data_IF_463133509644
#
_entry.id   IF_463133509644
#
_cell.length_a   1.000
_cell.length_b   1.000
_cell.length_c   1.000
_cell.angle_alpha   90.00
_cell.angle_beta   90.00
_cell.angle_gamma   90.00
#
_symmetry.space_group_name_H-M   'P 1'
#
loop_
_entity.id
_entity.type
_entity.pdbx_description
1 polymer ?
#
# COMPACT_ATOMS: atom_id res chain seq x y z
N UNK A 1 3.30 0.27 8.60
CA UNK A 1 4.50 0.47 8.80
C UNK A 1 4.26 2.04 9.08
N UNK A 2 4.92 2.89 9.62
CA UNK A 2 4.74 4.47 9.71
C UNK A 2 5.31 5.14 10.52
N UNK A 3 6.77 6.26 10.16
CA UNK A 3 7.22 6.95 10.28
C UNK A 3 7.43 7.23 11.89
N UNK A 4 6.24 8.16 12.48
CA UNK A 4 5.66 7.90 13.95
C UNK A 4 6.20 8.83 14.17
N UNK A 5 6.71 10.54 13.76
CA UNK A 5 7.49 11.64 13.89
C UNK A 5 6.29 12.90 14.04
N UNK A 6 5.70 12.45 13.48
CA UNK A 6 3.89 13.86 13.89
C UNK A 6 3.74 13.63 15.15
N UNK A 7 3.12 12.42 15.74
CA UNK A 7 2.41 12.79 17.06
C UNK A 7 3.10 13.24 17.95
N UNK A 8 4.99 12.95 18.18
CA UNK A 8 5.62 13.29 19.26
C UNK A 8 6.08 14.87 18.33
N UNK A 9 5.77 15.61 17.07
CA UNK A 9 6.80 16.41 16.78
C UNK A 9 6.25 17.95 17.90
N UNK A 10 7.83 18.50 17.99
CA UNK A 10 7.09 19.92 18.57
C UNK A 10 6.61 21.25 17.73
N UNK A 11 6.42 20.39 16.59
CA UNK A 11 5.27 21.23 16.29
C UNK A 11 3.81 20.90 16.32
N UNK A 12 3.40 19.57 16.42
CA UNK A 12 2.32 18.93 16.95
C UNK A 12 1.38 19.82 18.73
N UNK A 13 0.62 20.78 18.33
CA UNK A 13 -0.16 21.68 19.59
C UNK A 13 -0.72 20.63 20.66
N UNK A 14 -1.09 19.46 19.84
CA UNK A 14 -1.28 18.36 20.75
C UNK A 14 -0.60 17.28 20.53
N UNK A 15 -0.02 17.13 21.64
CA UNK A 15 1.19 15.92 22.09
C UNK A 15 0.15 14.42 21.82
N UNK A 16 0.90 13.50 20.92
CA UNK A 16 0.43 12.59 21.22
C UNK A 16 -0.82 12.20 20.47
N UNK A 17 -1.09 13.13 20.07
CA UNK A 17 -2.49 12.95 18.84
C UNK A 17 -2.34 13.13 17.30
N UNK A 18 -3.51 12.82 16.47
CA UNK A 18 -3.09 12.97 14.70
C UNK A 18 -4.38 13.20 14.34
N UNK A 19 -5.51 13.61 14.05
CA UNK A 19 -6.62 13.90 13.55
C UNK A 19 -6.29 14.23 12.31
N UNK A 20 -7.84 13.35 11.26
CA UNK A 20 -7.76 13.53 9.59
C UNK A 20 -8.82 14.46 9.59
N UNK A 21 -9.17 15.39 10.36
CA UNK A 21 -10.09 16.33 9.65
C UNK A 21 -10.20 17.41 10.84
N UNK A 22 -10.55 18.75 10.54
CA UNK A 22 -10.67 20.10 11.45
C UNK A 22 -11.29 20.04 12.72
N UNK A 23 -12.24 19.47 12.61
CA UNK A 23 -12.79 19.03 13.81
C UNK A 23 -12.49 18.25 14.92
N UNK A 24 -11.45 17.45 14.76
CA UNK A 24 -10.87 16.84 15.60
C UNK A 24 -11.72 15.56 16.43
N UNK A 25 -12.37 15.48 15.41
CA UNK A 25 -13.74 13.81 16.27
C UNK A 25 -13.12 12.72 16.61
N UNK A 26 -11.90 12.60 15.68
CA UNK A 26 -11.90 11.09 16.32
C UNK A 26 -10.07 11.27 16.26
N UNK A 27 -9.15 10.96 17.37
CA UNK A 27 -8.04 11.13 17.50
C UNK A 27 -7.33 9.56 16.27
N UNK A 28 -7.28 9.35 15.22
CA UNK A 28 -6.46 8.27 14.86
C UNK A 28 -5.35 7.69 15.66
N UNK A 29 -4.27 8.49 16.18
CA UNK A 29 -2.98 8.14 17.20
C UNK A 29 -3.55 7.20 18.27
N UNK A 30 -5.11 7.13 18.70
CA UNK A 30 -5.93 6.70 20.55
C UNK A 30 -5.09 5.64 20.39
N UNK A 31 -5.67 4.59 21.43
CA UNK A 31 -5.58 3.48 22.60
C UNK A 31 -5.38 2.22 21.18
N UNK A 32 -6.13 2.52 20.68
CA UNK A 32 -5.99 1.58 19.47
C UNK A 32 -5.01 0.98 18.17
N UNK A 33 -4.05 2.05 17.93
CA UNK A 33 -3.44 2.12 16.98
C UNK A 33 -2.19 1.15 17.53
N UNK A 34 -2.43 -0.06 16.24
CA UNK A 34 -0.90 -0.69 16.43
C UNK A 34 0.24 -0.25 15.44
N UNK A 35 1.20 0.05 16.04
CA UNK A 35 2.31 0.40 14.70
C UNK A 35 3.41 -0.79 14.92
N UNK A 36 3.48 -1.69 14.24
CA UNK A 36 4.35 -2.62 14.04
C UNK A 36 5.90 -2.39 14.22
N UNK A 37 5.81 -1.47 13.12
CA UNK A 37 7.20 -0.92 12.28
C UNK A 37 7.25 0.27 12.44
N UNK A 38 8.20 1.32 13.30
CA UNK A 38 7.92 2.73 13.68
C UNK A 38 9.73 3.32 13.25
N UNK A 39 9.29 4.74 12.95
CA UNK A 39 10.44 5.50 12.88
C UNK A 39 11.87 4.51 11.69
N UNK A 40 12.56 4.77 12.54
CA UNK A 40 14.44 3.49 11.77
C UNK A 40 13.71 2.64 11.16
N UNK A 41 12.90 1.47 11.98
CA UNK A 41 12.25 0.15 11.34
C UNK A 41 11.59 0.40 9.70
N UNK A 42 10.91 1.66 9.63
CA UNK A 42 10.14 1.61 8.34
C UNK A 42 11.21 2.36 7.08
N UNK A 43 11.61 0.99 6.65
CA UNK A 43 12.60 0.85 5.39
C UNK A 43 12.23 -0.03 4.41
N UNK A 44 12.47 0.23 2.82
CA UNK A 44 11.96 -0.64 1.95
C UNK A 44 12.60 -2.60 2.00
N UNK A 45 13.94 -2.68 2.81
CA UNK A 45 14.20 -3.89 3.14
C UNK A 45 13.13 -4.33 3.84
N UNK A 46 13.36 -3.81 4.90
CA UNK A 46 11.83 -4.50 5.85
C UNK A 46 10.69 -4.66 5.23
N UNK A 47 10.18 -3.70 4.57
CA UNK A 47 9.07 -3.72 3.93
C UNK A 47 8.79 -4.95 2.84
N UNK A 48 9.83 -5.21 2.42
CA UNK A 48 10.27 -6.65 1.32
C UNK A 48 10.49 -7.82 1.61
N UNK A 49 10.69 -7.84 2.74
CA UNK A 49 10.86 -8.83 4.33
C UNK A 49 9.87 -9.57 4.37
N UNK A 50 8.80 -8.36 4.98
CA UNK A 50 7.31 -9.25 5.40
C UNK A 50 6.61 -9.42 4.43
N UNK A 51 6.90 -9.02 3.08
CA UNK A 51 5.80 -9.58 1.90
C UNK A 51 6.09 -10.67 1.42
N UNK A 52 7.74 -10.96 1.21
CA UNK A 52 8.40 -12.65 1.01
C UNK A 52 8.60 -13.48 1.95
N UNK A 53 8.26 -13.22 3.57
CA UNK A 53 8.35 -13.82 4.49
C UNK A 53 9.66 -14.06 4.60
N UNK A 54 10.93 -13.07 4.12
CA UNK A 54 12.28 -13.50 4.78
C UNK A 54 12.63 -12.42 6.28
N UNK A 55 11.89 -13.22 7.33
CA UNK A 55 12.19 -12.73 8.46
C UNK A 55 12.91 -14.01 9.35
N UNK A 56 13.81 -13.33 10.45
CA UNK A 56 14.51 -14.39 11.16
C UNK A 56 13.33 -15.78 12.24
N UNK A 57 13.71 -16.11 12.53
CA UNK A 57 12.74 -17.13 13.59
C UNK A 57 12.50 -16.10 14.27
N UNK A 58 13.05 -15.56 14.92
CA UNK A 58 13.35 -14.64 16.42
C UNK A 58 11.85 -13.33 16.03
N UNK A 59 11.89 -12.87 14.83
CA UNK A 59 10.55 -11.74 14.71
C UNK A 59 9.36 -12.10 15.14
N UNK A 60 9.07 -11.38 15.99
CA UNK A 60 7.02 -11.41 16.48
C UNK A 60 6.54 -11.52 15.66
N UNK A 61 5.06 -11.81 15.85
CA UNK A 61 4.15 -11.92 15.49
C UNK A 61 3.67 -11.31 14.80
N UNK A 62 3.34 -10.31 15.37
CA UNK A 62 2.61 -9.01 14.94
C UNK A 62 3.59 -8.44 13.17
N UNK A 63 4.93 -8.51 13.49
CA UNK A 63 5.81 -8.29 12.39
C UNK A 63 5.95 -9.05 11.72
N UNK A 64 4.81 -10.39 11.31
CA UNK A 64 5.42 -11.15 10.35
C UNK A 64 3.32 -10.54 9.24
N UNK A 65 3.70 -11.03 8.35
CA UNK A 65 2.81 -11.36 7.09
C UNK A 65 2.58 -12.93 7.18
N UNK A 66 2.07 -13.33 7.99
CA UNK A 66 1.20 -14.47 8.02
C UNK A 66 0.30 -15.27 7.39
N UNK A 67 0.68 -15.28 6.04
CA UNK A 67 -0.55 -15.44 4.94
C UNK A 67 -0.04 -16.78 4.29
N UNK A 68 -1.22 -17.52 3.36
CA UNK A 68 -1.01 -18.47 2.96
C UNK A 68 -2.02 -18.76 1.34
N UNK A 69 -2.24 -19.48 0.52
CA UNK A 69 -2.88 -19.55 -0.19
C UNK A 69 -4.36 -19.48 -0.24
N UNK A 70 -4.94 -19.02 0.73
CA UNK A 70 -6.41 -18.95 1.05
C UNK A 70 -6.33 -17.67 1.42
N UNK A 71 -5.53 -16.78 1.77
CA UNK A 71 -5.37 -15.58 2.01
C UNK A 71 -5.78 -14.50 1.72
N UNK A 72 -6.76 -13.23 1.64
CA UNK A 72 -6.76 -11.80 0.98
C UNK A 72 -5.88 -10.94 1.25
N UNK A 73 -5.21 -10.39 0.85
CA UNK A 73 -4.33 -9.18 1.01
C UNK A 73 -4.71 -7.50 0.97
N UNK A 74 -4.54 -6.76 1.33
CA UNK A 74 -4.60 -5.30 1.18
C UNK A 74 -3.13 -5.01 1.80
N UNK A 75 -2.64 -4.29 0.56
CA UNK A 75 -1.60 -3.09 0.80
C UNK A 75 -1.91 -1.82 0.39
N UNK A 76 -1.89 -1.00 1.16
CA UNK A 76 -2.25 0.34 1.04
C UNK A 76 -0.62 1.33 1.38
N UNK A 77 -0.94 1.97 0.55
CA UNK A 77 0.77 2.86 0.67
C UNK A 77 0.17 4.56 0.14
N UNK A 78 0.76 5.07 1.09
CA UNK A 78 0.67 6.56 1.06
C UNK A 78 1.95 7.53 1.47
N UNK A 79 2.49 8.24 0.37
CA UNK A 79 3.59 9.30 0.49
C UNK A 79 4.21 9.70 -0.79
N UNK A 80 5.20 10.45 -0.79
CA UNK A 80 5.45 10.90 -2.07
C UNK A 80 6.18 9.74 -2.87
N UNK A 81 6.06 10.36 -4.18
CA UNK A 81 6.86 9.51 -5.36
C UNK A 81 6.41 10.16 -6.50
N UNK A 82 6.73 9.35 -7.41
CA UNK A 82 6.75 9.54 -9.07
C UNK A 82 6.35 8.29 -9.76
N UNK A 83 7.29 8.72 -11.20
CA UNK A 83 6.75 7.36 -12.05
C UNK A 83 7.98 6.43 -11.38
N UNK A 84 7.23 5.30 -11.84
CA UNK A 84 7.67 4.25 -10.84
C UNK A 84 8.84 4.13 -9.70
N UNK A 85 8.09 4.93 -8.67
CA UNK A 85 8.79 4.98 -7.52
C UNK A 85 7.70 5.35 -6.23
N UNK A 86 8.14 5.35 -4.94
CA UNK A 86 7.55 5.76 -3.71
C UNK A 86 8.65 5.87 -3.15
N UNK A 87 8.60 7.00 -2.04
CA UNK A 87 9.93 7.40 -1.30
C UNK A 87 9.63 6.95 0.18
N UNK A 88 10.26 5.80 0.91
CA UNK A 88 10.15 5.85 2.02
C UNK A 88 11.47 6.77 3.16
N UNK A 89 10.76 7.60 3.96
CA UNK A 89 11.47 8.28 5.26
C UNK A 89 12.33 9.32 4.19
N UNK A 90 12.27 9.83 3.16
CA UNK A 90 12.66 10.75 1.92
C UNK A 90 13.81 10.10 1.83
N UNK A 91 14.55 9.21 2.21
CA UNK A 91 16.21 9.14 1.98
C UNK A 91 16.46 7.57 0.75
N UNK A 92 15.33 6.72 1.24
CA UNK A 92 15.30 5.64 0.29
C UNK A 92 13.75 5.53 -0.90
N UNK A 93 14.00 4.65 -1.63
CA UNK A 93 12.80 4.84 -2.62
C UNK A 93 12.44 3.35 -2.93
N UNK A 94 11.26 2.62 -3.21
CA UNK A 94 11.08 1.45 -3.44
C UNK A 94 10.72 1.72 -4.56
N UNK A 95 11.35 0.92 -5.59
CA UNK A 95 10.54 0.90 -7.23
C UNK A 95 9.46 0.06 -7.52
N UNK A 96 8.74 0.51 -8.81
CA UNK A 96 7.97 -0.58 -9.08
C UNK A 96 8.30 -1.74 -9.60
N UNK A 97 9.22 -2.15 -10.43
CA UNK A 97 10.11 -3.30 -10.32
C UNK A 97 10.39 -4.06 -9.06
N UNK A 98 10.84 -3.37 -8.17
CA UNK A 98 11.22 -4.28 -7.08
C UNK A 98 9.76 -4.94 -6.01
N UNK A 99 8.91 -3.63 -6.13
CA UNK A 99 7.37 -4.28 -5.64
C UNK A 99 7.05 -5.59 -6.65
N UNK A 100 6.80 -5.24 -7.76
CA UNK A 100 6.52 -6.53 -8.70
C UNK A 100 7.24 -7.50 -8.29
N UNK A 101 8.38 -7.80 -8.28
CA UNK A 101 9.14 -8.80 -7.92
C UNK A 101 9.09 -9.20 -6.61
N UNK A 102 8.21 -8.85 -5.63
CA UNK A 102 8.19 -9.24 -4.33
C UNK A 102 6.77 -9.67 -4.32
N UNK A 103 5.78 -9.51 -5.23
CA UNK A 103 4.91 -9.58 -5.13
C UNK A 103 4.84 -11.10 -5.97
N UNK A 104 5.47 -10.94 -7.11
CA UNK A 104 5.91 -12.84 -7.33
C UNK A 104 6.23 -13.80 -6.73
N UNK A 105 7.31 -13.31 -5.74
CA UNK A 105 7.44 -14.16 -4.88
C UNK A 105 6.53 -14.33 -4.20
N UNK A 106 5.72 -13.45 -3.74
CA UNK A 106 4.37 -13.98 -2.92
C UNK A 106 3.59 -15.41 -3.24
N UNK A 107 3.53 -15.04 -5.15
CA UNK A 107 2.93 -15.96 -5.59
C UNK A 107 3.27 -17.32 -5.90
N UNK A 108 4.61 -17.71 -5.90
CA UNK A 108 5.66 -18.60 -6.06
C UNK A 108 5.14 -19.11 -5.06
N UNK A 109 5.20 -18.38 -3.64
CA UNK A 109 5.38 -19.25 -2.77
C UNK A 109 3.99 -19.67 -2.34
N UNK A 110 3.10 -18.98 -2.51
CA UNK A 110 1.97 -19.03 -1.99
C UNK A 110 1.40 -18.49 -1.12
N UNK A 111 1.36 -17.38 -0.49
CA UNK A 111 1.29 -16.50 0.43
C UNK A 111 -0.20 -15.15 0.09
N UNK A 112 -1.06 -16.12 -1.13
CA UNK A 112 -2.10 -14.75 -1.29
C UNK A 112 -2.56 -15.61 -2.23
N UNK A 113 -4.07 -15.75 -1.85
CA UNK A 113 -4.98 -15.70 -2.70
C UNK A 113 -6.05 -14.67 -3.75
N UNK A 114 -5.94 -13.65 -3.30
CA UNK A 114 -6.16 -12.62 -4.01
C UNK A 114 -5.74 -11.16 -3.55
N UNK A 115 -4.88 -10.17 -4.31
CA UNK A 115 -4.35 -9.06 -3.97
C UNK A 115 -4.66 -8.25 -4.21
N UNK A 116 -5.26 -6.96 -3.56
CA UNK A 116 -5.63 -5.90 -3.40
C UNK A 116 -4.35 -4.11 -3.00
N UNK A 117 -3.80 -3.75 -4.11
CA UNK A 117 -2.82 -2.53 -3.95
C UNK A 117 -3.39 -1.64 -4.21
N UNK A 118 -3.46 -0.86 -3.40
CA UNK A 118 -3.71 0.81 -3.17
C UNK A 118 -2.97 1.68 -2.69
N UNK A 119 -2.34 2.07 -3.62
CA UNK A 119 -1.19 3.39 -3.73
C UNK A 119 -1.81 5.10 -3.54
N UNK A 120 -1.33 5.91 -2.78
CA UNK A 120 -2.12 7.05 -2.90
C UNK A 120 -0.54 7.82 -2.88
N UNK A 121 -0.09 8.66 -4.32
CA UNK A 121 1.12 8.93 -4.21
C UNK A 121 0.94 9.88 -5.28
N UNK A 122 1.76 11.07 -6.48
CA UNK A 122 2.17 11.25 -7.19
C UNK A 122 2.31 10.43 -8.36
N UNK A 123 2.22 10.39 -9.73
CA UNK A 123 2.04 9.05 -10.37
C UNK A 123 1.75 7.40 -9.92
N UNK A 124 0.61 7.76 -9.19
CA UNK A 124 0.52 6.14 -8.48
C UNK A 124 0.22 4.90 -9.49
N UNK A 125 -0.61 5.40 -10.65
CA UNK A 125 -0.68 4.76 -11.13
C UNK A 125 0.54 3.72 -11.89
N UNK A 126 1.97 4.75 -12.10
CA UNK A 126 2.98 3.75 -12.97
C UNK A 126 3.15 2.68 -11.77
N UNK A 127 3.19 2.53 -10.64
CA UNK A 127 3.32 1.49 -9.21
C UNK A 127 2.47 -0.04 -9.80
N UNK A 128 1.88 0.17 -10.10
CA UNK A 128 1.30 -1.20 -10.54
C UNK A 128 1.13 -1.34 -11.85
N UNK A 129 1.87 -0.72 -13.05
CA UNK A 129 2.15 -1.22 -14.47
C UNK A 129 2.76 -2.43 -14.24
N UNK A 130 4.19 -2.73 -13.88
CA UNK A 130 4.64 -4.16 -13.53
C UNK A 130 3.81 -5.02 -12.93
N UNK A 131 2.75 -5.01 -12.28
CA UNK A 131 2.76 -6.35 -11.89
C UNK A 131 2.37 -7.44 -12.84
N UNK A 132 2.89 -8.36 -12.95
CA UNK A 132 2.51 -9.19 -13.99
C UNK A 132 2.29 -10.77 -12.62
N UNK A 133 1.70 -10.66 -11.44
CA UNK A 133 1.69 -11.52 -10.96
C UNK A 133 0.14 -12.03 -11.16
N UNK A 134 -0.85 -13.29 -11.33
CA UNK A 134 -2.04 -13.25 -11.10
C UNK A 134 -2.74 -12.84 -9.96
N UNK A 135 -3.86 -12.56 -10.01
CA UNK A 135 -4.75 -12.62 -8.75
C UNK A 135 -4.23 -11.05 -8.30
N UNK A 136 -4.29 -10.31 -9.00
CA UNK A 136 -3.73 -8.75 -8.21
C UNK A 136 -4.35 -7.59 -8.77
N UNK A 137 -4.86 -6.59 -8.28
CA UNK A 137 -6.00 -5.63 -8.57
C UNK A 137 -4.96 -4.58 -7.84
N UNK A 138 -4.87 -3.48 -8.61
CA UNK A 138 -3.89 -2.03 -8.48
C UNK A 138 -5.29 -1.03 -8.61
N UNK A 139 -4.92 -0.29 -7.91
CA UNK A 139 -5.83 0.95 -7.49
C UNK A 139 -5.05 2.82 -7.02
N UNK A 140 -4.57 3.19 -8.26
CA UNK A 140 -4.02 4.40 -7.73
C UNK A 140 -4.89 5.82 -7.75
N UNK A 141 -4.39 7.35 -7.28
CA UNK A 141 -5.05 8.62 -6.85
C UNK A 141 -4.64 8.98 -8.11
N UNK A 142 -3.64 8.76 -8.92
CA UNK A 142 -3.43 9.37 -9.89
C UNK A 142 -2.77 8.73 -10.78
N UNK A 143 -2.77 9.32 -12.23
CA UNK A 143 -2.16 8.68 -13.62
C UNK A 143 -0.78 9.19 -13.83
N UNK A 144 -0.16 8.23 -14.44
CA UNK A 144 1.11 9.03 -15.05
C UNK A 144 1.34 10.48 -15.67
N UNK A 145 2.21 11.16 -15.19
CA UNK A 145 1.89 12.57 -15.22
C UNK A 145 1.58 13.61 -14.47
N UNK A 146 0.47 12.64 -13.39
CA UNK A 146 -0.13 13.93 -12.79
C UNK A 146 -0.41 13.72 -11.45
N UNK A 147 0.09 14.36 -10.80
CA UNK A 147 -0.30 14.83 -8.84
C UNK A 147 -0.95 14.33 -7.99
N UNK A 148 -0.54 13.67 -7.13
CA UNK A 148 -2.19 13.82 -5.73
C UNK A 148 -2.01 14.85 -5.10
N UNK A 149 -3.13 15.15 -5.24
CA UNK A 149 -3.38 16.47 -4.12
C UNK A 149 -3.53 16.41 -2.50
N UNK A 150 -3.09 16.85 -2.40
CA UNK A 150 -3.82 16.92 -0.77
C UNK A 150 -4.81 18.30 -0.66
N UNK A 151 -5.63 17.89 0.35
CA UNK A 151 -6.86 19.16 0.97
C UNK A 151 -6.25 19.66 1.62
N UNK A 152 -6.63 21.55 1.92
CA UNK A 152 -6.11 21.92 3.16
C UNK A 152 -6.97 21.67 4.13
N UNK A 153 -6.87 20.88 4.78
CA UNK A 153 -7.14 20.94 6.30
C UNK A 153 -6.71 22.26 7.43
N UNK A 154 -5.30 22.46 7.06
CA UNK A 154 -4.36 22.90 8.02
C UNK A 154 -3.28 23.86 6.66
N UNK A 155 -2.34 24.73 7.31
CA UNK A 155 -1.62 25.15 6.71
C UNK A 155 -0.71 24.83 6.42
N UNK A 156 0.19 24.20 4.97
CA UNK A 156 1.72 23.76 4.92
C UNK A 156 2.45 23.81 5.83
N UNK A 157 2.48 24.72 6.81
CA UNK A 157 3.93 24.60 7.63
C UNK A 157 3.54 23.95 8.84
N UNK A 158 1.97 23.24 9.29
CA UNK A 158 1.31 22.35 10.19
C UNK A 158 0.81 20.94 9.03
N UNK A 159 0.55 20.98 8.25
CA UNK A 159 0.79 19.67 7.47
C UNK A 159 1.60 19.79 5.76
N UNK A 160 2.29 18.85 5.89
CA UNK A 160 3.12 18.88 4.43
C UNK A 160 2.61 17.99 3.28
N UNK A 161 2.00 17.42 3.99
CA UNK A 161 0.69 16.38 3.20
C UNK A 161 -0.73 16.31 3.84
N UNK A 162 -1.13 15.87 3.23
CA UNK A 162 -2.76 15.68 3.72
C UNK A 162 -4.03 14.57 3.03
N UNK A 163 -3.61 13.22 3.74
CA UNK A 163 -4.97 12.19 2.80
C UNK A 163 -6.00 12.45 3.66
N UNK A 164 -7.20 13.03 2.79
CA UNK A 164 -8.51 13.35 3.44
C UNK A 164 -9.24 12.49 3.26
N UNK A 165 -10.06 11.72 4.37
CA UNK A 165 -11.12 10.70 3.85
C UNK A 165 -12.43 11.38 4.13
N UNK A 166 -13.14 11.23 3.08
CA UNK A 166 -14.88 11.76 2.72
C UNK A 166 -15.18 10.56 3.38
N UNK A 167 -16.22 10.24 4.53
CA UNK A 167 -17.14 9.81 5.22
C UNK A 167 -18.87 9.58 4.53
N UNK A 168 -18.50 10.71 3.62
CA UNK A 168 -19.51 11.36 3.21
C UNK A 168 -20.12 10.24 1.83
N UNK A 169 -18.99 9.88 1.30
CA UNK A 169 -18.69 9.69 -0.23
C UNK A 169 -19.70 7.66 -0.45
N UNK A 170 -19.79 7.12 0.90
CA UNK A 170 -20.23 6.16 0.64
C UNK A 170 -21.38 5.39 1.81
N UNK A 171 -22.47 5.60 1.76
CA UNK A 171 -23.44 5.24 2.81
C UNK A 171 -23.41 3.53 2.48
N UNK A 172 -22.72 3.21 1.63
CA UNK A 172 -22.98 1.35 1.46
C UNK A 172 -22.26 0.78 2.47
N UNK A 173 -23.00 -0.59 3.08
CA UNK A 173 -22.63 -1.39 3.94
C UNK A 173 -21.42 -2.06 3.02
N UNK A 174 -20.04 -2.20 3.28
CA UNK A 174 -18.64 -2.49 3.04
C UNK A 174 -18.55 -4.15 3.33
N UNK A 175 -19.29 -4.78 3.95
CA UNK A 175 -19.47 -6.04 3.95
C UNK A 175 -20.39 -6.73 2.81
N UNK A 176 -21.30 -6.24 1.91
CA UNK A 176 -21.75 -6.33 1.15
C UNK A 176 -21.09 -5.50 -0.44
N UNK A 177 -20.36 -4.35 -0.63
CA UNK A 177 -19.94 -3.69 -1.69
C UNK A 177 -19.33 -4.44 -2.38
N UNK A 178 -19.02 -4.53 -3.86
CA UNK A 178 -18.10 -4.75 -4.26
C UNK A 178 -16.51 -3.89 -4.53
N UNK A 179 -15.79 -4.49 -4.77
CA UNK A 179 -14.99 -3.52 -4.89
C UNK A 179 -15.07 -2.88 -5.72
N UNK A 180 -15.39 -3.20 -7.10
CA UNK A 180 -15.95 -2.44 -8.25
C UNK A 180 -16.70 -1.48 -8.06
N UNK A 181 -17.51 -1.54 -7.34
CA UNK A 181 -18.90 -0.87 -7.22
C UNK A 181 -18.42 0.14 -6.06
N UNK A 182 -17.24 0.17 -5.37
CA UNK A 182 -17.05 0.71 -4.71
C UNK A 182 -16.06 2.26 -4.96
N UNK A 183 -15.06 1.72 -6.01
CA UNK A 183 -14.07 2.52 -6.72
C UNK A 183 -15.26 3.28 -8.29
N UNK A 184 -16.03 1.91 -8.67
CA UNK A 184 -16.56 1.99 -10.00
C UNK A 184 -17.06 3.43 -10.71
N UNK A 185 -17.63 4.61 -9.50
CA UNK A 185 -17.88 5.99 -9.64
C UNK A 185 -16.57 7.00 -10.61
N UNK A 186 -15.66 6.42 -10.19
CA UNK A 186 -14.63 7.37 -10.98
C UNK A 186 -13.40 6.40 -12.15
N UNK A 187 -13.83 6.95 -13.34
CA UNK A 187 -13.71 5.92 -14.19
C UNK A 187 -12.05 6.38 -15.07
N UNK A 188 -10.60 5.74 -14.45
CA UNK A 188 -9.85 5.43 -15.61
C UNK A 188 -9.42 4.18 -15.64
N UNK A 189 -9.82 3.14 -16.07
CA UNK A 189 -9.17 1.28 -15.88
C UNK A 189 -8.33 1.29 -16.96
N UNK A 190 -7.05 1.24 -16.60
CA UNK A 190 -5.58 0.53 -17.67
C UNK A 190 -5.63 -0.63 -17.37
N UNK A 191 -6.05 -1.96 -18.46
CA UNK A 191 -5.58 -3.14 -17.80
C UNK A 191 -4.16 -3.29 -17.72
N UNK A 192 -3.71 -3.81 -17.04
CA UNK A 192 -2.17 -4.79 -16.51
C UNK A 192 -1.58 -5.10 -17.79
N UNK A 193 -0.70 -5.64 -17.87
CA UNK A 193 -0.10 -6.41 -19.17
C UNK A 193 -0.71 -8.23 -19.21
N UNK A 194 -0.92 -8.47 -20.00
CA UNK A 194 -1.24 -9.69 -20.49
C UNK A 194 -0.47 -10.69 -20.36
N UNK A 195 -0.73 -11.78 -19.70
CA UNK A 195 0.63 -12.60 -18.51
C UNK A 195 -0.07 -14.21 -19.81
N UNK A 196 0.97 -13.84 -21.27
CA UNK A 196 1.19 -14.86 -21.75
C UNK A 196 1.03 -16.52 -21.14
N UNK A 197 0.12 -16.98 -20.65
CA UNK A 197 1.25 -18.57 -20.05
C UNK A 197 1.75 -19.53 -21.27
N UNK A 198 2.50 -19.68 -21.57
CA UNK A 198 3.07 -20.84 -22.84
C UNK A 198 2.69 -22.12 -22.16
N UNK A 199 1.94 -22.76 -22.25
CA UNK A 199 1.85 -23.83 -21.97
C UNK A 199 3.14 -25.05 -22.12
N UNK A 200 3.55 -24.77 -23.09
CA UNK A 200 5.19 -25.52 -23.57
C UNK A 200 6.22 -25.95 -22.46
N UNK A 201 6.11 -25.66 -21.33
CA UNK A 201 7.15 -25.92 -20.25
C UNK A 201 6.54 -27.05 -18.86
N UNK A 202 4.94 -27.67 -19.28
CA UNK A 202 4.67 -28.20 -18.45
C UNK A 202 4.72 -30.05 -19.03
N UNK A 203 5.40 -30.13 -20.56
CA UNK A 203 5.76 -30.97 -20.72
C UNK A 203 6.75 -32.09 -21.22
N UNK A 204 7.83 -31.03 -20.81
CA UNK A 204 9.29 -31.70 -21.01
C UNK A 204 10.03 -32.53 -19.52
N UNK A 205 9.28 -32.76 -18.74
CA UNK A 205 9.95 -33.59 -17.79
C UNK A 205 8.88 -34.66 -17.47
N UNK A 206 8.89 -35.50 -18.15
CA UNK A 206 7.84 -36.79 -17.80
C UNK A 206 8.23 -38.24 -18.96
N UNK A 207 9.84 -37.57 -19.59
CA UNK A 207 10.07 -39.26 -19.95
C UNK A 207 11.71 -39.06 -19.25
N UNK A 208 11.91 -39.79 -18.75
CA UNK A 208 13.21 -40.94 -18.27
C UNK A 208 13.27 -41.36 -16.96
#
# INVERSE_FOLDING_TARGET
>A
MVADDASCSSRNPRPATIFNNPYSRVNLYGEEIEIDYRGYEVTVENFIRVLTGRLPPSTPTSKRLNTDEHSNILIYMTGHGGDGFLKFQDDHELSNSELADAIEQMWQKRRYHELLFIVDTCQAESMGKLFYSPNVVAIGSSAIGEESLSSQLCSFSLCQSTVITRSDLFRRDIRRVLVTDFFGSVRHIIPGPVIEINNSTLYENNTL
#
